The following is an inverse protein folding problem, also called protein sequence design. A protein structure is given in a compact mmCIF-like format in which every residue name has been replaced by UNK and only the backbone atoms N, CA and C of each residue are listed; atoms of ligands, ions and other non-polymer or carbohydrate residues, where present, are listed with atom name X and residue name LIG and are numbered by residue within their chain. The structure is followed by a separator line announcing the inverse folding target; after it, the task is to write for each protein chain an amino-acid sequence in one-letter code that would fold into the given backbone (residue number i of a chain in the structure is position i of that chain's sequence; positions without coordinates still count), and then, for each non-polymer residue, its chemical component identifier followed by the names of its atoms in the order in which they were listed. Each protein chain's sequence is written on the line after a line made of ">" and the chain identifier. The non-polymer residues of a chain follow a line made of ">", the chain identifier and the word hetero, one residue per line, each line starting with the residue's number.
data_IF_066837149520
#
_entry.id   IF_066837149520
#
_cell.length_a   1.000
_cell.length_b   1.000
_cell.length_c   1.000
_cell.angle_alpha   90.00
_cell.angle_beta   90.00
_cell.angle_gamma   90.00
#
_symmetry.space_group_name_H-M   'P 1'
#
loop_
_entity.id
_entity.type
_entity.pdbx_description
1 polymer ?
#
# COMPACT_ATOMS: atom_id res chain seq x y z
N UNK A 1 9.52 18.50 -3.54
CA UNK A 1 9.13 17.05 -2.50
C UNK A 1 10.12 15.98 -2.26
N UNK A 2 10.37 15.90 -1.21
CA UNK A 2 11.27 14.61 -0.54
C UNK A 2 10.55 13.29 -0.60
N UNK A 3 11.18 12.29 -1.29
CA UNK A 3 11.17 11.17 -1.82
C UNK A 3 11.41 9.98 -0.25
N UNK A 4 10.34 9.51 0.08
CA UNK A 4 10.97 8.39 1.21
C UNK A 4 10.17 7.26 0.99
N UNK A 5 11.18 5.92 1.76
CA UNK A 5 10.76 4.98 1.45
C UNK A 5 10.27 3.99 2.34
N UNK A 6 8.85 2.94 1.96
CA UNK A 6 8.33 2.44 2.80
C UNK A 6 8.30 0.89 2.39
N UNK A 7 8.37 -0.35 3.08
CA UNK A 7 8.49 -1.36 2.99
C UNK A 7 6.93 -1.78 3.49
N UNK A 8 6.08 -2.63 2.48
CA UNK A 8 4.88 -2.53 2.94
C UNK A 8 5.18 -3.81 2.94
N UNK A 9 4.85 -4.88 4.43
CA UNK A 9 4.46 -6.66 4.35
C UNK A 9 3.20 -6.69 4.43
N UNK A 10 2.66 -7.63 3.58
CA UNK A 10 1.33 -7.84 3.44
C UNK A 10 0.77 -9.16 4.46
N UNK A 11 0.11 -8.64 5.25
CA UNK A 11 -0.55 -9.42 7.60
C UNK A 11 -0.26 -10.91 6.63
N UNK A 12 -1.48 -11.08 5.79
CA UNK A 12 -1.66 -12.29 5.23
C UNK A 12 -1.12 -12.55 3.98
N UNK A 13 0.11 -13.18 3.50
CA UNK A 13 0.20 -13.11 2.08
C UNK A 13 0.00 -14.74 1.01
N UNK A 14 -0.23 -15.52 1.87
CA UNK A 14 -0.75 -16.56 0.79
C UNK A 14 -0.84 -16.47 0.17
N UNK A 15 -2.55 -15.94 -0.70
CA UNK A 15 -2.78 -15.39 -2.10
C UNK A 15 -2.05 -14.69 -2.61
N UNK A 16 -1.66 -13.60 -2.07
CA UNK A 16 -1.05 -12.57 -2.56
C UNK A 16 0.54 -12.53 -3.21
N UNK A 17 1.58 -13.32 -2.28
CA UNK A 17 2.86 -14.17 -2.95
C UNK A 17 2.77 -15.18 -3.32
N UNK A 18 1.42 -16.04 -3.57
CA UNK A 18 1.17 -16.86 -4.89
C UNK A 18 1.32 -15.53 -5.78
N UNK A 19 0.61 -15.13 -6.30
CA UNK A 19 0.31 -14.23 -7.55
C UNK A 19 1.58 -13.49 -7.56
N UNK A 20 2.37 -12.79 -7.21
CA UNK A 20 3.22 -11.83 -6.98
C UNK A 20 4.66 -12.41 -6.93
N UNK A 21 4.68 -13.49 -6.29
CA UNK A 21 6.12 -13.79 -6.04
C UNK A 21 6.87 -13.67 -4.43
N UNK A 22 6.09 -12.40 -3.95
CA UNK A 22 6.45 -12.03 -2.71
C UNK A 22 5.65 -11.27 -1.74
N UNK A 23 6.08 -10.81 -1.02
CA UNK A 23 4.85 -10.65 0.69
C UNK A 23 5.37 -9.16 0.68
N UNK A 24 6.39 -8.40 0.53
CA UNK A 24 6.70 -7.17 0.92
C UNK A 24 6.81 -6.39 -0.65
N UNK A 25 6.17 -5.64 -0.24
CA UNK A 25 5.89 -3.94 -1.34
C UNK A 25 7.26 -2.99 -0.89
N UNK A 26 8.02 -2.83 -1.31
CA UNK A 26 8.84 -1.96 -1.25
C UNK A 26 8.68 -0.45 -2.28
N UNK A 27 8.13 0.46 -1.82
CA UNK A 27 7.76 1.18 -2.58
C UNK A 27 8.14 2.92 -2.03
N UNK A 28 8.12 3.77 -2.62
CA UNK A 28 7.91 5.01 -2.31
C UNK A 28 7.02 5.88 -2.03
N UNK A 29 7.12 7.12 -1.24
CA UNK A 29 5.81 8.09 -0.86
C UNK A 29 6.83 9.94 -0.68
N UNK A 30 5.55 10.90 -1.19
CA UNK A 30 6.29 11.91 -1.52
C UNK A 30 4.96 12.55 -0.53
N UNK A 31 3.71 12.09 -0.02
CA UNK A 31 3.17 12.48 1.32
C UNK A 31 3.26 12.77 2.17
N UNK A 32 3.51 14.19 3.09
CA UNK A 32 4.02 14.80 4.17
C UNK A 32 3.90 13.44 5.34
N UNK A 33 4.70 13.83 6.13
CA UNK A 33 4.73 13.07 7.34
C UNK A 33 3.20 13.15 8.71
N UNK A 34 2.84 13.71 8.43
CA UNK A 34 2.06 14.77 9.69
C UNK A 34 0.47 14.14 9.15
N UNK A 35 0.73 14.00 7.64
CA UNK A 35 -0.73 13.19 7.22
C UNK A 35 -0.72 11.79 7.53
N UNK A 36 -2.23 11.24 7.68
CA UNK A 36 -2.14 10.03 8.71
C UNK A 36 -2.50 9.10 7.07
N UNK A 37 -2.71 9.53 5.87
CA UNK A 37 -2.69 8.61 4.55
C UNK A 37 -1.52 9.14 4.00
N UNK A 38 -1.43 7.66 3.20
CA UNK A 38 0.22 8.11 1.98
C UNK A 38 -0.23 7.52 0.86
N UNK A 39 0.27 8.24 0.27
CA UNK A 39 -0.18 7.90 -1.34
C UNK A 39 1.19 7.02 -1.49
N UNK A 40 1.53 5.89 -2.06
CA UNK A 40 3.12 4.82 -2.61
C UNK A 40 2.79 4.68 -3.44
N UNK A 41 3.99 4.99 -4.22
CA UNK A 41 4.36 4.21 -5.50
C UNK A 41 5.04 3.20 -5.88
N UNK A 42 4.91 2.59 -6.54
CA UNK A 42 5.90 1.25 -6.91
C UNK A 42 6.75 1.12 -8.12
N UNK A 43 7.98 0.55 -8.34
CA UNK A 43 8.47 0.85 -9.51
C UNK A 43 8.49 -0.33 -10.60
N UNK A 44 7.25 -1.46 -9.86
CA UNK A 44 6.82 -2.28 -11.15
C UNK A 44 5.27 -2.52 -10.19
N UNK A 45 4.50 -3.14 -11.63
CA UNK A 45 2.78 -3.71 -11.10
C UNK A 45 3.28 -4.90 -10.04
N UNK A 46 2.02 -4.75 -9.32
CA UNK A 46 1.31 -5.75 -8.17
C UNK A 46 -0.22 -6.11 -8.75
N UNK A 47 -0.31 -7.23 -7.96
CA UNK A 47 -1.81 -7.36 -8.94
C UNK A 47 -2.47 -8.09 -7.45
N UNK A 48 -3.59 -7.95 -7.26
CA UNK A 48 -4.92 -8.07 -6.19
C UNK A 48 -5.93 -8.60 -6.74
N UNK A 49 -6.20 -9.67 -6.63
CA UNK A 49 -7.22 -10.15 -8.00
C UNK A 49 -7.18 -10.17 -9.13
N UNK A 50 -8.28 -9.60 -9.87
CA UNK A 50 -8.35 -9.22 -11.18
C UNK A 50 -7.79 -7.61 -11.31
N UNK A 51 -7.00 -7.02 -10.38
CA UNK A 51 -6.69 -5.52 -10.13
C UNK A 51 -5.16 -5.61 -10.48
N UNK A 52 -4.29 -4.92 -11.78
CA UNK A 52 -2.45 -4.70 -11.48
C UNK A 52 -2.81 -3.01 -10.88
N UNK A 53 -1.78 -3.13 -9.87
CA UNK A 53 -1.62 -1.35 -9.60
C UNK A 53 0.00 -1.26 -9.19
N UNK A 54 0.05 -0.19 -9.07
CA UNK A 54 1.75 0.05 -9.24
C UNK A 54 1.44 1.55 -8.42
N UNK A 55 0.17 1.85 -7.70
CA UNK A 55 0.30 2.96 -6.63
C UNK A 55 -1.07 2.52 -5.55
N UNK A 56 -0.88 2.52 -4.58
CA UNK A 56 -1.61 2.28 -3.41
C UNK A 56 -2.16 3.86 -2.42
N UNK A 57 -2.87 3.69 -1.98
CA UNK A 57 -3.51 4.46 -0.46
C UNK A 57 -3.18 3.67 0.41
N UNK A 58 -2.67 4.12 1.73
CA UNK A 58 -1.91 3.61 2.67
C UNK A 58 -3.09 4.47 3.81
N UNK A 59 -3.85 3.45 4.42
CA UNK A 59 -4.45 4.42 5.93
C UNK A 59 -4.26 3.55 7.15
N UNK A 60 -4.23 3.50 8.02
CA UNK A 60 -4.40 3.38 9.72
C UNK A 60 -5.82 2.75 9.85
N UNK A 61 -6.77 3.51 8.90
CA UNK A 61 -7.95 3.13 9.15
C UNK A 61 -8.37 2.08 8.61
N UNK A 62 -9.08 0.59 8.52
CA UNK A 62 -9.80 -0.02 7.81
C UNK A 62 -10.48 1.12 7.11
N UNK A 63 -9.97 1.25 5.58
CA UNK A 63 -10.86 2.12 4.81
C UNK A 63 -12.07 0.85 4.05
N UNK A 64 -13.03 0.59 4.57
CA UNK A 64 -14.24 -0.33 4.11
C UNK A 64 -15.20 1.27 3.35
N UNK A 65 -14.71 2.03 3.15
CA UNK A 65 -16.00 3.53 2.89
C UNK A 65 -15.75 3.07 1.00
N UNK A 66 -16.65 3.05 0.50
CA UNK A 66 -17.44 3.00 -0.88
C UNK A 66 -16.66 4.17 -1.90
N UNK A 67 -15.88 3.83 -2.36
CA UNK A 67 -15.30 4.89 -3.71
C UNK A 67 -16.58 4.94 -4.70
N UNK A 68 -16.76 5.73 -5.06
CA UNK A 68 -18.01 6.65 -5.64
C UNK A 68 -18.41 5.72 -6.93
N UNK A 69 -18.57 4.60 -7.14
CA UNK A 69 -18.60 4.35 -8.56
C UNK A 69 -18.71 2.31 -8.21
N UNK A 70 -20.00 2.04 -8.52
CA UNK A 70 -20.14 0.45 -8.02
C UNK A 70 -18.88 -0.37 -8.86
N UNK A 71 -18.38 -1.37 -7.82
CA UNK A 71 -18.42 -2.63 -8.74
C UNK A 71 -17.06 -3.25 -8.02
N UNK A 72 -16.26 -2.57 -7.24
CA UNK A 72 -15.10 -2.99 -6.74
C UNK A 72 -14.92 -2.61 -4.99
N UNK A 73 -15.49 -4.20 -4.13
CA UNK A 73 -14.83 -4.23 -2.80
C UNK A 73 -13.51 -4.33 -2.74
N UNK A 74 -12.50 -3.73 -2.75
CA UNK A 74 -11.21 -4.05 -2.23
C UNK A 74 -10.93 -4.70 -0.82
N UNK A 75 -11.36 -5.32 -0.05
CA UNK A 75 -11.14 -5.84 0.82
C UNK A 75 -9.80 -5.06 1.29
N UNK A 76 -9.11 -3.77 1.69
CA UNK A 76 -8.27 -3.63 1.89
C UNK A 76 -7.11 -4.56 2.78
N UNK A 77 -6.12 -4.96 2.06
CA UNK A 77 -5.10 -6.03 2.62
C UNK A 77 -4.49 -5.29 3.74
N UNK A 78 -4.01 -5.87 4.79
CA UNK A 78 -3.53 -5.83 5.86
C UNK A 78 -2.35 -5.69 5.82
N UNK A 79 -1.37 -4.79 5.87
CA UNK A 79 0.43 -4.23 6.24
C UNK A 79 0.35 -3.82 7.20
N UNK A 80 1.68 -4.61 7.78
CA UNK A 80 2.73 -3.84 8.54
C UNK A 80 3.74 -2.78 7.80
N UNK A 81 3.61 -1.54 8.06
CA UNK A 81 4.44 -0.84 7.10
C UNK A 81 5.74 -0.37 8.07
N UNK A 82 7.08 -0.30 7.29
CA UNK A 82 8.21 0.21 7.63
C UNK A 82 8.66 1.44 6.82
N UNK A 83 9.35 2.39 8.00
CA UNK A 83 10.22 3.49 7.39
C UNK A 83 11.64 3.28 7.14
N UNK A 84 11.99 3.94 6.43
CA UNK A 84 13.61 4.07 5.99
C UNK A 84 14.07 5.07 6.78
N UNK A 85 14.67 4.60 7.86
CA UNK A 85 15.67 5.59 8.96
C UNK A 85 16.98 5.44 8.68
N UNK A 86 17.95 6.42 9.30
CA UNK A 86 19.36 6.02 8.79
C UNK A 86 19.90 4.83 9.22
N UNK A 87 19.35 4.23 10.05
CA UNK A 87 20.37 2.91 10.36
C UNK A 87 19.05 1.45 9.89
N UNK A 88 18.06 1.63 8.87
CA UNK A 88 17.64 0.44 8.42
C UNK A 88 16.11 0.85 8.47
N UNK A 89 15.46 -0.19 8.52
CA UNK A 89 14.10 -0.23 8.52
C UNK A 89 13.28 -0.50 9.82
N UNK A 90 12.67 0.76 10.25
CA UNK A 90 11.27 0.48 11.73
C UNK A 90 10.07 0.46 11.28
N UNK A 91 9.27 -0.16 12.21
CA UNK A 91 8.39 -0.52 12.59
C UNK A 91 7.49 1.06 11.87
N UNK A 92 6.23 1.18 11.74
CA UNK A 92 5.68 2.56 11.83
C UNK A 92 4.12 2.26 12.59
N UNK A 93 3.40 1.71 11.29
CA UNK A 93 2.09 1.37 11.71
C UNK A 93 1.75 0.03 11.26
N UNK A 94 0.14 -0.16 11.79
CA UNK A 94 -0.37 -1.20 10.85
C UNK A 94 -1.40 -0.39 9.92
N UNK A 95 -1.82 -0.63 8.62
CA UNK A 95 -2.60 0.08 7.68
C UNK A 95 -3.17 -1.11 6.82
N UNK A 96 -4.37 -0.20 6.34
CA UNK A 96 -4.48 -1.29 4.99
C UNK A 96 -4.18 -0.17 3.67
N UNK A 97 -3.78 -1.61 2.32
CA UNK A 97 -3.77 -1.12 1.42
C UNK A 97 -4.97 -0.84 0.22
N UNK A 98 -5.14 0.10 -0.37
CA UNK A 98 -6.34 0.41 -1.59
C UNK A 98 -5.54 0.84 -2.79
N UNK A 99 -5.95 0.06 -3.93
CA UNK A 99 -5.12 0.52 -4.99
C UNK A 99 -6.04 1.94 -5.40
N UNK A 100 -4.69 2.87 -5.50
CA UNK A 100 -4.77 4.09 -5.82
C UNK A 100 -5.12 4.36 -7.58
N UNK A 101 -6.60 4.86 -8.33
CA UNK A 101 -6.92 5.15 -9.24
C UNK A 101 -6.77 6.81 -9.82
N UNK A 102 -6.27 7.15 -10.71
CA UNK A 102 -6.19 8.60 -11.36
C UNK A 102 -7.63 8.87 -11.55
N UNK A 103 -8.51 9.36 -11.03
CA UNK A 103 -9.48 9.79 -11.84
C UNK A 103 -9.23 10.25 -13.15
N UNK A 104 -10.03 9.47 -13.95
CA UNK A 104 -9.28 10.67 -15.60
C UNK A 104 -10.36 11.28 -16.12
#
# INVERSE_FOLDING_TARGET
>A
MTRRALHLHVAEPYYFEATNGASDLIGWTETPEYESEWIVHFNKYWRLGDESFNRVLVSPRYDGEVLDSLDRRILGLAVNIRRWREDGWHFDMIGTLSPHREQA
#
